data_IF_003725777825
#
_entry.id   IF_003725777825
#
_cell.length_a   1.000
_cell.length_b   1.000
_cell.length_c   1.000
_cell.angle_alpha   90.00
_cell.angle_beta   90.00
_cell.angle_gamma   90.00
#
_symmetry.space_group_name_H-M   'P 1'
#
loop_
_entity.id
_entity.type
_entity.pdbx_description
1 polymer ?
#
# COMPACT_ATOMS: atom_id res chain seq x y z
N UNK A 1 -2.33 -25.91 -19.46
CA UNK A 1 -2.99 -24.89 -19.48
C UNK A 1 -1.87 -23.58 -19.32
N UNK A 2 -1.76 -22.96 -19.64
CA UNK A 2 -1.05 -21.40 -20.03
C UNK A 2 -2.23 -20.79 -18.81
N UNK A 3 -1.14 -19.86 -17.88
CA UNK A 3 -1.94 -19.20 -16.49
C UNK A 3 -2.10 -17.88 -16.96
N UNK A 4 -2.79 -16.95 -17.45
CA UNK A 4 -2.82 -15.67 -17.62
C UNK A 4 -3.45 -14.75 -16.26
N UNK A 5 -1.92 -14.10 -15.71
CA UNK A 5 -2.64 -13.37 -14.27
C UNK A 5 -2.73 -11.88 -14.53
N UNK A 6 -3.92 -10.84 -14.56
CA UNK A 6 -3.88 -9.84 -14.38
C UNK A 6 -3.91 -9.29 -12.61
N UNK A 7 -3.25 -8.36 -12.87
CA UNK A 7 -2.63 -7.78 -11.24
C UNK A 7 -3.51 -6.08 -11.87
N UNK A 8 -4.80 -5.80 -11.10
CA UNK A 8 -5.20 -4.62 -10.83
C UNK A 8 -4.52 -3.66 -9.57
N UNK A 9 -4.59 -2.70 -9.64
CA UNK A 9 -3.40 -1.71 -8.62
C UNK A 9 -3.51 -0.34 -8.86
N UNK A 10 -3.96 0.22 -7.79
CA UNK A 10 -3.78 1.96 -7.64
C UNK A 10 -2.04 2.17 -7.85
N UNK A 11 -1.05 1.20 -7.53
CA UNK A 11 0.33 1.77 -7.61
C UNK A 11 0.95 1.87 -9.15
N UNK A 12 0.97 3.18 -9.34
CA UNK A 12 1.42 3.31 -11.09
C UNK A 12 2.97 3.00 -11.33
N UNK A 13 3.07 2.57 -12.23
CA UNK A 13 3.72 2.16 -13.17
C UNK A 13 4.96 3.63 -13.72
N UNK A 14 6.44 3.91 -13.55
CA UNK A 14 6.66 4.79 -13.87
C UNK A 14 7.85 4.34 -15.10
N UNK A 15 7.08 5.07 -16.56
CA UNK A 15 7.82 5.00 -17.57
C UNK A 15 9.70 5.20 -17.68
N UNK A 16 9.90 4.72 -18.22
CA UNK A 16 11.87 4.71 -18.17
C UNK A 16 11.58 4.58 -19.74
N UNK A 17 13.12 5.19 -20.17
CA UNK A 17 13.78 4.70 -21.37
C UNK A 17 13.63 3.36 -21.41
N UNK A 18 13.70 2.04 -20.76
CA UNK A 18 14.01 1.42 -21.05
C UNK A 18 13.32 0.48 -19.95
N UNK A 19 11.62 0.22 -20.26
CA UNK A 19 10.52 -0.34 -19.31
C UNK A 19 10.34 0.85 -18.05
N UNK A 20 9.91 -0.26 -17.31
CA UNK A 20 8.57 0.26 -15.77
C UNK A 20 9.51 0.05 -14.35
N UNK A 21 9.61 1.30 -13.85
CA UNK A 21 9.61 0.88 -12.39
C UNK A 21 8.41 0.84 -11.69
N UNK A 22 8.37 0.46 -10.73
CA UNK A 22 7.45 0.90 -9.52
C UNK A 22 7.76 0.66 -8.32
N UNK A 23 6.94 0.54 -6.75
CA UNK A 23 7.44 1.12 -5.71
C UNK A 23 8.00 -0.31 -5.17
N UNK A 24 8.66 -0.31 -4.82
CA UNK A 24 10.23 -1.32 -4.77
C UNK A 24 9.19 -2.76 -3.73
N UNK A 25 8.48 -2.70 -2.62
CA UNK A 25 8.17 -3.63 -1.91
C UNK A 25 7.02 -4.19 -3.12
N UNK A 26 6.51 -3.33 -3.57
CA UNK A 26 4.92 -3.92 -4.48
C UNK A 26 5.97 -4.91 -5.44
N UNK A 27 7.01 -4.42 -6.15
CA UNK A 27 7.57 -4.87 -7.26
C UNK A 27 7.81 -6.71 -6.37
N UNK A 28 8.77 -6.67 -5.84
CA UNK A 28 9.36 -7.98 -4.55
C UNK A 28 8.53 -8.74 -4.68
N UNK A 29 6.78 -8.32 -4.56
CA UNK A 29 5.63 -9.25 -4.31
C UNK A 29 5.12 -9.87 -5.64
N UNK A 30 5.17 -9.01 -6.70
CA UNK A 30 5.02 -8.81 -7.89
C UNK A 30 5.97 -10.27 -8.75
N UNK A 31 6.79 -10.15 -8.19
CA UNK A 31 8.17 -11.26 -8.71
C UNK A 31 7.64 -12.83 -7.91
N UNK A 32 7.27 -12.55 -7.12
CA UNK A 32 6.52 -14.02 -6.19
C UNK A 32 5.31 -14.09 -7.34
N UNK A 33 4.54 -13.36 -7.74
CA UNK A 33 3.04 -14.33 -8.18
C UNK A 33 3.99 -14.31 -10.08
N UNK A 34 4.22 -13.23 -10.69
CA UNK A 34 5.52 -13.94 -12.04
C UNK A 34 5.55 -15.17 -12.25
N UNK A 35 6.40 -15.83 -10.78
CA UNK A 35 7.21 -16.97 -11.16
C UNK A 35 5.86 -17.80 -11.48
N UNK A 36 4.81 -17.40 -10.93
CA UNK A 36 3.60 -18.54 -10.99
C UNK A 36 2.13 -18.74 -12.27
N UNK A 37 2.84 -17.31 -12.54
CA UNK A 37 2.00 -17.61 -13.47
C UNK A 37 3.15 -17.31 -14.94
N UNK A 38 2.39 -18.08 -15.70
CA UNK A 38 2.63 -17.97 -17.64
C UNK A 38 2.80 -16.94 -18.10
N UNK A 39 2.00 -15.97 -17.60
CA UNK A 39 1.67 -14.46 -18.65
C UNK A 39 1.44 -13.47 -17.40
N UNK A 40 2.15 -12.56 -17.04
CA UNK A 40 1.26 -11.56 -16.22
C UNK A 40 1.30 -9.92 -16.81
N UNK A 41 -0.04 -9.69 -16.75
CA UNK A 41 -0.49 -8.11 -17.08
C UNK A 41 -0.87 -7.61 -15.87
N UNK A 42 -0.83 -6.06 -16.23
CA UNK A 42 -1.26 -5.23 -14.82
C UNK A 42 -2.05 -4.05 -15.99
N UNK A 43 -3.02 -3.74 -14.54
CA UNK A 43 -3.69 -2.48 -14.70
C UNK A 43 -3.72 -1.80 -13.91
N UNK A 44 -3.32 -0.72 -14.21
CA UNK A 44 -2.46 0.54 -13.03
C UNK A 44 -2.32 1.72 -13.87
N UNK A 45 -1.79 2.85 -13.06
CA UNK A 45 -2.04 4.27 -13.73
C UNK A 45 0.04 4.33 -14.48
N UNK A 46 0.26 4.95 -15.11
CA UNK A 46 1.73 4.93 -16.05
C UNK A 46 1.97 6.44 -15.56
N UNK A 47 3.08 6.77 -14.77
CA UNK A 47 3.45 7.89 -14.31
C UNK A 47 4.60 8.47 -15.39
N UNK A 48 4.90 9.66 -15.83
CA UNK A 48 6.29 10.00 -16.75
C UNK A 48 7.19 10.20 -15.14
N UNK A 49 6.97 10.69 -13.64
CA UNK A 49 8.11 10.04 -12.87
C UNK A 49 7.92 9.67 -11.55
N UNK A 50 8.18 9.46 -10.64
CA UNK A 50 8.26 9.06 -9.56
C UNK A 50 7.84 9.67 -8.15
N UNK A 51 7.78 10.91 -8.81
CA UNK A 51 6.96 11.97 -8.04
C UNK A 51 7.84 11.45 -6.00
N UNK A 52 8.76 11.26 -5.95
CA UNK A 52 9.52 11.10 -4.35
C UNK A 52 9.21 10.10 -3.97
N UNK A 53 8.99 8.82 -4.27
CA UNK A 53 8.16 7.59 -3.98
C UNK A 53 9.64 6.73 -4.26
N UNK A 54 9.82 5.68 -3.33
CA UNK A 54 10.99 5.01 -3.26
C UNK A 54 10.33 3.92 -4.63
N UNK A 55 11.10 3.86 -5.92
CA UNK A 55 10.94 3.06 -6.92
C UNK A 55 11.95 2.15 -7.40
N UNK A 56 11.61 0.70 -7.96
CA UNK A 56 12.76 0.18 -8.55
C UNK A 56 12.42 -0.67 -9.95
N UNK A 57 13.51 -0.89 -10.89
CA UNK A 57 13.19 -1.91 -12.29
C UNK A 57 12.16 -2.86 -12.01
N UNK A 58 11.12 -3.00 -12.78
CA UNK A 58 10.44 -4.44 -12.32
C UNK A 58 11.40 -5.57 -13.90
N UNK A 59 12.05 -6.33 -13.50
CA UNK A 59 13.05 -7.20 -13.47
C UNK A 59 12.37 -8.31 -14.19
N UNK A 60 10.94 -8.67 -14.63
CA UNK A 60 9.94 -10.08 -14.94
C UNK A 60 9.25 -9.40 -16.21
N UNK A 61 9.04 -10.15 -17.32
CA UNK A 61 8.58 -9.81 -18.56
C UNK A 61 6.70 -9.59 -18.04
N UNK A 62 6.70 -8.16 -18.82
CA UNK A 62 5.40 -7.83 -18.66
C UNK A 62 4.61 -8.30 -19.84
N UNK A 63 3.48 -9.47 -19.88
CA UNK A 63 2.71 -9.49 -21.02
C UNK A 63 1.60 -8.56 -21.93
N UNK A 64 1.35 -8.00 -20.30
CA UNK A 64 0.24 -6.86 -20.99
C UNK A 64 -0.13 -6.07 -19.98
N UNK A 65 -0.21 -4.57 -20.58
CA UNK A 65 -0.12 -3.52 -19.59
C UNK A 65 -1.46 -2.99 -20.35
N UNK A 66 -2.38 -2.29 -18.91
CA UNK A 66 -3.67 -1.95 -19.39
C UNK A 66 -3.65 -0.70 -18.77
N UNK A 67 -3.62 0.48 -19.20
CA UNK A 67 -3.27 1.56 -18.44
C UNK A 67 -4.07 2.17 -17.90
N UNK A 68 -4.42 2.43 -16.53
CA UNK A 68 -5.95 3.20 -16.32
C UNK A 68 -5.17 4.88 -15.46
N UNK A 69 -6.30 5.59 -15.86
CA UNK A 69 -6.23 7.08 -15.68
C UNK A 69 -6.29 7.12 -13.76
N UNK A 70 -5.12 7.84 -13.52
CA UNK A 70 -5.11 8.46 -12.30
C UNK A 70 -6.90 9.28 -11.95
N UNK A 71 -7.35 9.16 -10.95
CA UNK A 71 -8.50 10.04 -10.53
C UNK A 71 -8.43 10.51 -9.20
N UNK A 72 -8.68 11.96 -9.20
CA UNK A 72 -8.82 12.24 -7.90
C UNK A 72 -9.90 13.12 -8.07
N UNK A 73 -10.80 13.08 -6.17
CA UNK A 73 -12.19 13.71 -6.81
C UNK A 73 -12.05 14.69 -5.31
N UNK A 74 -11.08 15.66 -5.68
CA UNK A 74 -10.64 16.65 -4.76
C UNK A 74 -11.56 17.93 -5.28
N UNK A 75 -11.84 18.16 -6.19
CA UNK A 75 -12.63 19.50 -7.04
C UNK A 75 -13.42 19.30 -7.95
N UNK A 76 -14.65 20.37 -7.61
CA UNK A 76 -15.71 20.16 -8.82
C UNK A 76 -15.07 19.80 -10.34
N UNK A 77 -13.93 20.58 -11.08
CA UNK A 77 -13.56 20.10 -12.18
C UNK A 77 -12.91 18.75 -12.14
N UNK A 78 -12.70 18.40 -11.05
CA UNK A 78 -11.69 17.08 -11.32
C UNK A 78 -13.00 16.21 -11.08
N UNK A 79 -14.11 16.18 -10.44
CA UNK A 79 -15.26 15.00 -10.35
C UNK A 79 -15.98 15.00 -11.74
N UNK A 80 -15.77 16.08 -12.90
CA UNK A 80 -16.67 15.98 -14.20
C UNK A 80 -15.26 15.20 -14.56
N UNK A 81 -14.11 15.55 -15.09
CA UNK A 81 -12.61 14.89 -15.49
C UNK A 81 -12.78 13.04 -15.01
N UNK A 82 -13.30 13.25 -13.54
CA UNK A 82 -13.26 11.96 -12.86
C UNK A 82 -14.38 10.88 -13.41
N UNK A 83 -15.25 11.15 -13.49
CA UNK A 83 -17.01 10.50 -14.48
C UNK A 83 -15.77 10.38 -16.22
N UNK A 84 -15.21 11.00 -16.97
CA UNK A 84 -14.37 10.92 -17.69
C UNK A 84 -13.55 9.19 -18.04
N UNK A 85 -12.97 9.51 -16.78
CA UNK A 85 -11.66 9.10 -16.23
C UNK A 85 -11.97 7.12 -16.01
N UNK A 86 -13.39 7.54 -14.96
CA UNK A 86 -14.02 6.36 -14.67
C UNK A 86 -14.45 5.24 -15.63
N UNK A 87 -15.02 5.93 -17.03
CA UNK A 87 -15.55 5.25 -18.27
C UNK A 87 -14.65 4.73 -18.74
N UNK A 88 -13.23 5.21 -18.91
CA UNK A 88 -11.71 4.74 -19.75
C UNK A 88 -11.50 3.33 -18.42
N UNK A 89 -11.64 3.82 -17.49
CA UNK A 89 -11.33 2.76 -16.08
C UNK A 89 -11.97 1.71 -16.26
N UNK A 90 -13.13 1.65 -16.63
CA UNK A 90 -14.10 0.39 -16.61
C UNK A 90 -13.76 -0.19 -17.87
N UNK A 91 -13.52 0.50 -19.24
CA UNK A 91 -13.27 -0.37 -19.87
C UNK A 91 -11.99 -0.84 -19.92
N UNK A 92 -10.69 -0.31 -19.41
CA UNK A 92 -9.48 -0.85 -19.35
C UNK A 92 -9.59 -1.96 -18.12
N UNK A 93 -9.99 -1.85 -17.11
CA UNK A 93 -10.44 -3.55 -16.19
C UNK A 93 -11.42 -4.07 -16.38
N UNK A 94 -12.40 -4.20 -17.46
CA UNK A 94 -13.11 -5.01 -18.02
C UNK A 94 -12.62 -6.15 -19.15
N UNK A 95 -11.82 -4.79 -19.91
CA UNK A 95 -10.98 -5.84 -21.32
C UNK A 95 -9.97 -6.34 -20.47
N UNK A 96 -9.28 -6.11 -19.27
CA UNK A 96 -7.77 -6.77 -18.75
C UNK A 96 -8.57 -7.56 -18.25
N UNK A 97 -9.61 -7.38 -17.27
CA UNK A 97 -10.34 -9.07 -16.63
C UNK A 97 -10.92 -9.73 -17.77
N UNK A 98 -11.08 -10.03 -18.75
CA UNK A 98 -11.77 -10.60 -20.23
C UNK A 98 -10.25 -11.27 -20.15
N UNK A 99 -9.06 -10.84 -20.57
CA UNK A 99 -8.02 -10.94 -20.74
C UNK A 99 -7.48 -12.43 -20.18
N UNK A 100 -7.63 -12.00 -19.15
CA UNK A 100 -6.78 -12.48 -17.99
C UNK A 100 -7.49 -14.21 -17.41
N UNK A 101 -6.62 -15.44 -17.00
CA UNK A 101 -7.65 -16.30 -16.51
C UNK A 101 -7.58 -16.10 -15.30
N UNK A 102 -6.73 -15.36 -14.35
CA UNK A 102 -6.54 -15.23 -12.98
C UNK A 102 -7.06 -13.79 -12.48
N UNK A 103 -7.47 -13.40 -12.02
CA UNK A 103 -7.97 -11.87 -11.26
C UNK A 103 -7.37 -12.00 -9.75
N UNK A 104 -6.08 -10.61 -9.75
CA UNK A 104 -6.10 -10.14 -8.51
C UNK A 104 -5.57 -8.62 -8.51
N UNK A 105 -7.03 -8.64 -7.45
CA UNK A 105 -6.68 -7.25 -7.06
C UNK A 105 -6.42 -6.38 -5.70
N UNK A 106 -5.83 -5.59 -5.87
CA UNK A 106 -5.10 -5.16 -4.86
C UNK A 106 -6.09 -4.03 -3.86
N UNK A 107 -6.07 -3.58 -3.01
CA UNK A 107 -7.21 -2.94 -2.56
C UNK A 107 -6.42 -2.41 -0.92
N UNK A 108 -6.83 -1.37 -0.16
CA UNK A 108 -8.15 -0.23 -0.90
C UNK A 108 -7.37 0.18 -1.76
N UNK A 109 -8.25 1.08 -2.60
CA UNK A 109 -7.95 2.32 -3.72
C UNK A 109 -9.09 2.42 -4.58
N UNK A 110 -8.88 3.33 -4.98
CA UNK A 110 -9.93 3.70 -6.13
C UNK A 110 -10.32 2.90 -6.98
N UNK A 111 -9.00 2.55 -8.13
CA UNK A 111 -8.91 1.40 -8.85
C UNK A 111 -9.13 -0.08 -8.21
N UNK A 112 -8.67 -0.26 -6.96
CA UNK A 112 -9.54 -1.41 -5.87
C UNK A 112 -10.87 -1.84 -6.41
N UNK A 113 -11.44 -0.69 -5.85
CA UNK A 113 -12.69 -0.26 -5.72
C UNK A 113 -13.76 -0.78 -6.87
N UNK A 114 -13.22 -0.16 -8.30
CA UNK A 114 -14.10 -0.31 -9.29
C UNK A 114 -13.31 -1.71 -9.45
N UNK A 115 -12.37 -2.41 -9.35
CA UNK A 115 -11.96 -3.86 -9.59
C UNK A 115 -12.88 -4.56 -8.90
N UNK A 116 -13.43 -4.28 -7.85
CA UNK A 116 -13.95 -5.06 -6.84
C UNK A 116 -15.17 -5.11 -7.61
N UNK A 117 -16.24 -3.86 -8.28
CA UNK A 117 -17.67 -3.72 -8.94
C UNK A 117 -17.02 -4.73 -10.41
N UNK A 118 -16.74 -4.80 -11.02
CA UNK A 118 -16.01 -5.30 -12.38
C UNK A 118 -16.17 -7.06 -12.48
N UNK A 119 -15.15 -6.73 -11.08
CA UNK A 119 -14.95 -8.24 -11.03
C UNK A 119 -16.66 -9.39 -10.86
N UNK A 120 -17.59 -8.52 -10.44
CA UNK A 120 -18.51 -9.32 -10.46
C UNK A 120 -18.86 -9.87 -11.62
N UNK A 121 -19.01 -9.55 -12.91
CA UNK A 121 -19.02 -9.85 -13.95
C UNK A 121 -18.22 -11.10 -14.59
N UNK A 122 -17.62 -11.50 -13.51
CA UNK A 122 -16.66 -12.95 -14.24
C UNK A 122 -17.14 -13.84 -12.68
N UNK A 123 -17.98 -14.28 -12.38
CA UNK A 123 -18.15 -15.41 -11.60
C UNK A 123 -17.60 -16.84 -11.41
N UNK A 124 -17.18 -17.04 -12.47
CA UNK A 124 -16.31 -18.41 -13.31
C UNK A 124 -15.13 -18.14 -12.71
N UNK A 125 -14.07 -17.02 -13.05
CA UNK A 125 -12.88 -16.77 -13.22
C UNK A 125 -12.43 -17.15 -11.59
N UNK A 126 -11.15 -17.72 -11.14
CA UNK A 126 -10.70 -17.35 -9.92
C UNK A 126 -9.85 -16.46 -9.80
N UNK A 127 -9.93 -15.97 -8.42
CA UNK A 127 -9.71 -14.77 -8.27
C UNK A 127 -9.14 -14.79 -6.29
N UNK A 128 -8.01 -13.45 -6.33
CA UNK A 128 -7.62 -13.20 -5.69
C UNK A 128 -7.75 -11.70 -5.36
N UNK A 129 -8.05 -11.28 -3.94
CA UNK A 129 -8.01 -9.68 -3.54
C UNK A 129 -6.81 -9.81 -2.08
N UNK A 130 -5.70 -8.75 -2.21
CA UNK A 130 -5.35 -8.47 -1.07
C UNK A 130 -5.65 -7.03 -0.61
N UNK A 131 -6.68 -7.03 0.64
CA UNK A 131 -6.51 -6.00 1.08
C UNK A 131 -5.79 -5.32 2.53
N UNK A 132 -4.65 -4.95 2.02
CA UNK A 132 -3.56 -4.17 2.31
C UNK A 132 -4.15 -2.80 3.17
N UNK A 133 -5.48 -2.73 3.57
CA UNK A 133 -5.38 -1.58 4.92
C UNK A 133 -5.77 -2.39 6.35
N UNK A 134 -6.14 -1.72 7.16
CA UNK A 134 -6.95 -2.05 7.87
C UNK A 134 -8.46 -3.03 7.90
N UNK A 135 -8.22 -4.36 8.51
CA UNK A 135 -9.39 -4.92 7.79
C UNK A 135 -10.52 -4.44 9.56
N UNK A 136 -9.91 -4.31 10.95
CA UNK A 136 -10.84 -4.06 12.10
C UNK A 136 -12.12 -3.31 11.33
N UNK A 137 -12.99 -4.05 11.82
CA UNK A 137 -14.77 -3.33 11.72
C UNK A 137 -14.50 -1.96 12.38
N UNK A 138 -14.44 -1.71 13.44
CA UNK A 138 -14.25 -0.86 14.64
C UNK A 138 -13.92 0.43 13.90
N UNK A 139 -12.43 -0.05 12.71
CA UNK A 139 -11.52 1.30 12.31
C UNK A 139 -12.23 2.58 11.88
N UNK A 140 -12.16 3.54 11.80
CA UNK A 140 -12.82 5.04 11.45
C UNK A 140 -12.46 4.49 9.38
N UNK A 141 -12.55 4.29 9.12
CA UNK A 141 -12.26 4.46 7.38
C UNK A 141 -13.52 5.53 6.72
N UNK A 142 -12.54 5.62 5.65
CA UNK A 142 -12.91 6.55 4.27
C UNK A 142 -14.50 5.13 3.57
N UNK A 143 -15.67 6.14 3.23
CA UNK A 143 -16.58 5.17 2.81
C UNK A 143 -16.52 4.22 1.73
N UNK A 144 -15.17 4.58 0.79
CA UNK A 144 -15.32 3.87 -0.16
C UNK A 144 -14.32 2.54 0.38
N UNK A 145 -13.61 2.77 1.43
CA UNK A 145 -13.22 1.24 2.15
C UNK A 145 -14.02 0.78 2.64
N UNK A 146 -15.07 1.55 3.49
CA UNK A 146 -16.17 0.47 3.87
C UNK A 146 -17.14 -0.24 2.76
N UNK A 147 -17.46 0.12 1.93
CA UNK A 147 -17.98 -0.39 0.35
C UNK A 147 -17.06 -1.56 -0.25
N UNK A 148 -15.39 -1.13 -0.42
CA UNK A 148 -15.09 -2.30 -1.14
C UNK A 148 -14.52 -3.58 0.00
N UNK A 149 -14.66 -3.36 1.72
CA UNK A 149 -15.02 -4.22 2.66
C UNK A 149 -16.54 -5.44 2.56
N UNK A 150 -17.02 -4.31 2.32
CA UNK A 150 -18.61 -5.02 2.56
C UNK A 150 -18.38 -5.75 0.74
N UNK A 151 -18.52 -5.29 -0.29
CA UNK A 151 -18.27 -6.46 -1.34
C UNK A 151 -17.15 -7.49 -1.00
N UNK A 152 -16.18 -7.14 -0.72
CA UNK A 152 -14.87 -8.36 -0.52
C UNK A 152 -15.38 -9.23 0.44
N UNK A 153 -16.45 -9.11 1.60
CA UNK A 153 -17.05 -9.70 2.58
C UNK A 153 -18.36 -10.80 1.79
N UNK A 154 -19.22 -10.41 0.98
CA UNK A 154 -20.12 -10.84 0.13
C UNK A 154 -19.63 -11.95 -0.76
N UNK A 155 -19.85 -13.26 0.00
CA UNK A 155 -19.61 -14.53 -1.07
C UNK A 155 -20.36 -14.79 -2.87
N UNK A 156 -21.22 -14.39 -2.50
CA UNK A 156 -21.99 -14.22 -3.79
C UNK A 156 -21.32 -13.16 -4.89
N UNK A 157 -21.49 -11.95 -4.29
CA UNK A 157 -21.13 -10.82 -5.31
C UNK A 157 -19.24 -11.38 -6.11
N UNK A 158 -18.84 -11.57 -4.85
CA UNK A 158 -17.28 -12.20 -4.87
C UNK A 158 -16.92 -14.03 -5.11
N UNK A 159 -17.87 -14.41 -5.93
CA UNK A 159 -17.41 -16.03 -6.35
C UNK A 159 -16.41 -16.17 -6.86
N UNK A 160 -15.63 -17.60 -6.91
CA UNK A 160 -13.97 -18.33 -6.79
C UNK A 160 -13.22 -16.72 -6.41
N UNK A 161 -13.40 -16.35 -5.71
CA UNK A 161 -12.37 -14.90 -4.94
C UNK A 161 -11.98 -15.35 -3.45
N UNK A 162 -10.75 -15.30 -3.22
CA UNK A 162 -10.17 -15.61 -1.97
C UNK A 162 -9.95 -14.11 -1.54
N UNK A 163 -10.06 -13.74 -0.22
CA UNK A 163 -9.76 -12.10 0.04
C UNK A 163 -8.38 -12.50 1.58
N UNK A 164 -7.41 -12.06 1.10
CA UNK A 164 -6.13 -12.00 2.11
C UNK A 164 -6.37 -10.56 2.47
N UNK A 165 -6.29 -10.69 4.25
CA UNK A 165 -6.32 -9.79 4.83
C UNK A 165 -5.56 -9.81 6.10
N UNK A 166 -5.04 -8.64 6.41
CA UNK A 166 -3.58 -8.35 7.83
C UNK A 166 -4.60 -9.50 9.13
N UNK A 167 -3.95 -10.05 9.51
CA UNK A 167 -4.76 -9.92 11.03
C UNK A 167 -6.29 -11.33 11.04
N UNK A 168 -6.28 -11.86 11.87
CA UNK A 168 -7.46 -12.54 12.55
C UNK A 168 -8.57 -11.73 12.66
N UNK A 169 -9.82 -12.19 12.20
CA UNK A 169 -11.11 -11.39 12.93
C UNK A 169 -11.74 -12.25 12.83
N UNK A 170 -13.19 -11.81 13.92
CA UNK A 170 -14.12 -12.34 14.32
C UNK A 170 -14.83 -12.40 13.11
N UNK A 171 -16.21 -13.41 13.44
CA UNK A 171 -16.89 -13.32 12.06
C UNK A 171 -16.92 -13.11 10.59
N UNK A 172 -15.62 -13.26 10.59
CA UNK A 172 -15.29 -13.44 9.01
C UNK A 172 -16.35 -14.39 7.78
N UNK A 173 -16.34 -14.28 6.81
CA UNK A 173 -16.97 -15.01 5.54
C UNK A 173 -15.77 -16.12 5.24
N UNK A 174 -16.27 -16.87 4.55
CA UNK A 174 -15.47 -18.39 4.56
C UNK A 174 -14.25 -17.61 3.33
N UNK A 175 -14.60 -16.88 2.09
CA UNK A 175 -13.41 -16.13 1.35
C UNK A 175 -12.11 -15.28 2.17
N UNK A 176 -12.66 -14.79 3.17
CA UNK A 176 -11.56 -14.00 3.88
C UNK A 176 -10.46 -14.87 4.88
N UNK A 177 -9.11 -14.77 4.48
CA UNK A 177 -8.18 -15.32 5.02
C UNK A 177 -7.16 -14.82 5.11
N UNK A 178 -6.79 -14.50 6.49
CA UNK A 178 -5.49 -14.21 7.25
C UNK A 178 -4.13 -14.39 6.50
N UNK A 179 -3.47 -13.37 6.34
CA UNK A 179 -2.44 -12.99 5.51
C UNK A 179 -1.47 -12.49 5.87
N UNK A 180 -0.42 -13.14 5.97
CA UNK A 180 1.30 -11.84 6.27
C UNK A 180 1.91 -11.83 5.10
N UNK A 181 2.79 -10.79 5.19
CA UNK A 181 3.75 -10.44 3.89
C UNK A 181 4.64 -9.91 5.03
N UNK A 182 6.09 -10.09 4.81
CA UNK A 182 7.48 -9.51 5.14
C UNK A 182 7.66 -8.95 3.47
N UNK A 183 8.78 -8.02 4.15
CA UNK A 183 9.61 -7.70 2.76
C UNK A 183 11.15 -7.68 2.67
N UNK A 184 11.63 -8.91 3.58
CA UNK A 184 12.47 -9.36 3.71
C UNK A 184 12.29 -10.78 3.32
N UNK A 185 13.89 -11.23 2.93
CA UNK A 185 14.14 -12.76 3.27
C UNK A 185 14.48 -13.15 4.32
N UNK A 186 14.12 -14.58 4.24
CA UNK A 186 14.96 -15.20 5.50
C UNK A 186 16.70 -15.23 5.72
N UNK A 187 17.11 -15.24 4.70
CA UNK A 187 18.58 -14.63 4.60
C UNK A 187 18.82 -13.59 4.49
N UNK A 188 18.19 -12.38 5.06
CA UNK A 188 18.46 -11.07 5.11
C UNK A 188 18.06 -11.20 6.46
N UNK A 189 17.91 -11.53 7.41
CA UNK A 189 17.59 -12.33 8.82
C UNK A 189 19.50 -11.87 9.42
N UNK A 190 19.68 -10.74 10.13
CA UNK A 190 20.51 -10.90 10.89
C UNK A 190 20.57 -11.12 12.62
N UNK A 191 21.58 -12.14 13.54
CA UNK A 191 21.10 -12.46 14.84
C UNK A 191 21.27 -10.66 15.27
N UNK A 192 19.85 -11.41 16.54
CA UNK A 192 19.74 -9.51 17.60
C UNK A 192 20.98 -9.97 18.15
N UNK A 193 21.14 -8.71 18.57
CA UNK A 193 22.51 -8.65 19.32
C UNK A 193 21.89 -7.92 20.42
N UNK A 194 21.79 -8.42 21.55
CA UNK A 194 21.45 -7.79 22.94
C UNK A 194 22.03 -6.74 23.70
N UNK A 195 21.62 -5.36 23.26
CA UNK A 195 22.22 -4.33 23.69
C UNK A 195 21.87 -3.92 25.57
N UNK A 196 22.77 -3.21 26.32
CA UNK A 196 22.44 -2.93 27.51
C UNK A 196 21.90 -1.70 27.29
N UNK A 197 20.71 -1.39 28.32
CA UNK A 197 19.77 -0.39 28.34
C UNK A 197 20.57 0.70 28.97
N UNK A 198 21.74 0.75 28.66
CA UNK A 198 22.30 2.03 29.80
C UNK A 198 22.90 3.26 29.18
N UNK A 199 22.85 4.14 29.80
CA UNK A 199 23.38 5.74 29.35
C UNK A 199 22.54 6.00 28.59
N UNK A 200 22.72 6.82 27.57
CA UNK A 200 21.60 7.85 26.32
C UNK A 200 21.10 6.55 26.01
N UNK A 201 20.18 6.23 25.87
CA UNK A 201 19.33 5.42 25.00
C UNK A 201 18.88 6.13 23.56
N UNK A 202 19.28 4.92 22.85
CA UNK A 202 19.04 5.25 21.08
C UNK A 202 17.69 5.02 20.46
N UNK A 203 16.93 5.82 19.94
CA UNK A 203 15.52 5.52 19.67
C UNK A 203 15.49 5.74 18.18
N UNK A 204 14.75 5.47 17.46
CA UNK A 204 14.69 5.43 15.64
C UNK A 204 13.23 5.22 15.82
N UNK A 205 12.67 6.30 14.58
CA UNK A 205 11.04 6.26 13.69
C UNK A 205 11.57 6.19 12.65
N UNK A 206 11.11 5.19 11.57
CA UNK A 206 10.62 5.09 9.91
C UNK A 206 9.63 5.00 9.32
N UNK A 207 9.69 5.88 8.75
CA UNK A 207 8.13 6.02 7.86
C UNK A 207 7.56 7.46 7.68
N UNK A 208 6.73 7.89 6.78
CA UNK A 208 6.23 9.14 6.49
C UNK A 208 5.89 9.44 7.33
N UNK A 209 6.57 11.02 7.17
CA UNK A 209 5.88 12.00 8.33
C UNK A 209 4.31 12.64 8.32
N UNK A 210 3.56 11.62 8.95
CA UNK A 210 2.34 12.03 8.95
C UNK A 210 1.04 11.34 9.78
N UNK A 211 -0.08 12.47 9.82
CA UNK A 211 -1.05 12.20 10.94
C UNK A 211 -1.04 10.46 11.33
N UNK A 212 -0.83 9.60 10.47
CA UNK A 212 -1.48 8.11 10.41
C UNK A 212 -0.07 7.48 10.90
N UNK A 213 1.01 8.02 11.07
CA UNK A 213 2.40 7.28 11.20
C UNK A 213 2.26 8.33 12.63
N UNK A 214 1.89 8.99 13.22
CA UNK A 214 1.99 9.55 14.57
C UNK A 214 3.15 10.08 14.94
N UNK A 215 4.22 10.74 14.17
CA UNK A 215 5.58 11.24 14.24
C UNK A 215 5.48 11.59 15.58
N UNK A 216 4.62 12.71 15.61
CA UNK A 216 5.12 13.70 17.15
C UNK A 216 4.17 13.18 17.85
N UNK A 217 3.33 11.98 18.95
CA UNK A 217 3.64 10.88 19.78
C UNK A 217 4.83 10.77 20.04
N UNK A 218 5.55 10.43 18.93
CA UNK A 218 7.54 9.85 19.48
C UNK A 218 7.74 10.89 19.70
N UNK A 219 7.85 12.11 19.74
CA UNK A 219 8.43 13.17 19.71
C UNK A 219 7.70 13.49 21.08
N UNK A 220 6.48 13.64 21.43
CA UNK A 220 5.97 13.28 22.70
C UNK A 220 6.76 12.32 24.25
N UNK A 221 6.47 11.27 23.40
CA UNK A 221 7.49 10.25 24.22
C UNK A 221 9.07 10.76 24.91
N UNK A 222 9.63 11.23 24.13
CA UNK A 222 11.04 11.25 24.81
C UNK A 222 11.38 12.50 25.25
N UNK A 223 10.57 13.67 25.08
CA UNK A 223 10.23 14.66 26.29
C UNK A 223 9.73 14.12 27.30
N UNK A 224 8.59 13.22 27.41
CA UNK A 224 8.32 13.08 28.57
C UNK A 224 8.88 12.09 29.87
N UNK A 225 9.63 11.04 29.08
CA UNK A 225 10.88 10.29 29.26
C UNK A 225 12.22 10.70 30.09
N UNK A 226 12.56 12.11 29.38
CA UNK A 226 13.48 13.10 29.89
C UNK A 226 12.90 13.78 31.30
N UNK A 227 11.74 14.34 31.44
CA UNK A 227 11.22 14.71 32.51
C UNK A 227 11.28 14.07 33.66
N UNK A 228 11.11 12.31 33.45
CA UNK A 228 11.24 11.44 34.29
C UNK A 228 13.02 10.94 34.56
N UNK A 229 13.82 11.96 34.21
CA UNK A 229 15.56 11.69 34.13
C UNK A 229 15.96 10.52 33.36
N UNK A 230 15.16 10.07 32.32
CA UNK A 230 15.66 9.31 31.57
C UNK A 230 16.43 9.62 30.31
N UNK A 231 17.70 9.81 30.06
CA UNK A 231 18.50 10.43 28.66
C UNK A 231 18.04 9.07 27.32
N UNK A 232 17.62 9.98 26.33
CA UNK A 232 17.00 9.32 25.25
C UNK A 232 17.07 10.44 23.58
N UNK A 233 17.76 9.81 22.84
CA UNK A 233 17.89 10.55 21.82
C UNK A 233 16.81 9.89 20.83
N UNK A 234 16.18 10.52 19.43
CA UNK A 234 15.07 9.79 18.89
C UNK A 234 15.63 10.09 17.26
N UNK A 235 15.99 9.35 16.36
CA UNK A 235 16.45 9.85 14.86
C UNK A 235 15.16 9.16 14.30
N UNK A 236 14.63 11.04 13.39
CA UNK A 236 13.33 10.09 12.81
C UNK A 236 13.66 9.98 10.99
N UNK A 237 13.32 9.26 10.45
CA UNK A 237 13.65 8.88 9.16
C UNK A 237 12.25 9.00 8.24
N UNK A 238 12.26 10.16 7.37
CA UNK A 238 11.41 9.67 6.31
C UNK A 238 11.00 11.61 6.12
N UNK A 239 10.42 11.52 5.64
CA UNK A 239 9.89 13.27 4.76
C UNK A 239 7.75 13.21 4.94
N UNK A 240 6.86 14.17 4.91
CA UNK A 240 6.04 14.22 5.05
C UNK A 240 5.28 15.45 5.19
N UNK A 241 4.16 15.89 5.52
CA UNK A 241 3.13 16.85 5.72
C UNK A 241 3.58 17.28 7.06
N UNK A 242 4.17 16.60 8.32
CA UNK A 242 3.75 17.01 9.33
C UNK A 242 5.40 17.32 9.97
N UNK A 243 6.87 17.36 8.31
CA UNK A 243 8.00 17.86 9.17
C UNK A 243 8.36 19.39 9.36
N UNK A 244 7.40 20.73 9.40
CA UNK A 244 7.55 21.79 10.06
C UNK A 244 6.96 21.80 10.83
N UNK A 245 6.05 21.40 11.16
CA UNK A 245 5.03 20.99 12.36
C UNK A 245 6.08 20.33 13.67
N UNK A 246 6.75 19.36 13.79
CA UNK A 246 7.78 18.54 14.10
C UNK A 246 8.63 19.57 14.79
N UNK A 247 9.17 20.19 13.37
CA UNK A 247 10.35 21.19 13.71
C UNK A 247 10.09 22.18 14.50
N UNK A 248 9.02 22.94 14.68
CA UNK A 248 8.63 24.05 15.67
C UNK A 248 8.72 23.44 16.97
N UNK A 249 7.57 22.20 16.82
CA UNK A 249 7.10 21.62 18.47
C UNK A 249 8.66 20.86 19.24
N UNK A 250 9.84 20.52 18.40
CA UNK A 250 11.18 20.65 18.94
C UNK A 250 11.80 21.56 19.09
N UNK A 251 11.63 22.93 18.56
CA UNK A 251 12.25 23.75 19.36
C UNK A 251 11.49 24.76 20.46
N UNK A 252 10.02 24.95 20.31
CA UNK A 252 9.68 25.16 21.46
C UNK A 252 9.68 24.46 22.64
N UNK A 253 10.26 23.09 22.74
CA UNK A 253 10.09 22.32 23.81
C UNK A 253 11.61 21.64 24.21
N UNK A 254 12.85 22.75 23.17
CA UNK A 254 13.85 22.18 23.40
C UNK A 254 14.67 21.62 23.34
N UNK A 255 14.08 20.55 22.53
CA UNK A 255 14.49 19.11 22.28
C UNK A 255 15.51 19.00 20.91
N UNK A 256 16.05 20.08 20.14
CA UNK A 256 16.58 19.60 19.64
C UNK A 256 18.42 18.73 19.87
N UNK A 257 18.95 18.63 21.02
CA UNK A 257 19.81 17.57 21.35
C UNK A 257 19.16 16.57 21.68
N UNK A 258 17.89 16.20 21.53
CA UNK A 258 17.64 14.67 21.72
C UNK A 258 16.73 14.50 20.83
N UNK A 259 16.21 15.49 19.54
CA UNK A 259 15.69 14.61 18.45
C UNK A 259 16.04 14.89 17.32
N UNK A 260 16.49 14.54 16.22
CA UNK A 260 16.88 14.36 14.83
C UNK A 260 16.11 14.11 13.55
N UNK A 261 15.63 14.97 12.97
CA UNK A 261 15.27 14.83 11.81
C UNK A 261 15.91 14.15 10.92
N UNK A 262 16.28 13.14 10.37
CA UNK A 262 17.50 12.92 8.92
C UNK A 262 16.90 12.60 7.91
N UNK A 263 15.63 12.69 7.62
CA UNK A 263 15.15 12.58 6.11
C UNK A 263 14.87 11.43 6.00
N UNK A 264 15.70 11.38 4.52
CA UNK A 264 15.21 9.32 3.53
C UNK A 264 16.49 9.23 3.85
#
# INVERSE_FOLDING_TARGET
FQMKLIVISSSPFVAKSEGYEAYSPYIREMEIWARHADAIGFCCPVWKSDRGTLVGPIAFPIARLFEAQDFNITTFGAMIQAIGNSFHNFRQLFAAMCWADHIHLRCPGNLGLMGCIVQIFFPRKPKTAKYAGNWDPKAKQPWSYKLQRWILSNTFLTRNMQVLVYGEWPAQTKNIKPFFTATYREADKRPVQVRPLRGTLQAMFVGTLSPGKRPLYAVQLVAALRERGIDMQLSLYGHGVEKQMLENYIGQNKLEKNIFLKGN
#
